data_IF_212322400902
#
_entry.id   IF_212322400902
#
_cell.length_a   1.000
_cell.length_b   1.000
_cell.length_c   1.000
_cell.angle_alpha   90.00
_cell.angle_beta   90.00
_cell.angle_gamma   90.00
#
_symmetry.space_group_name_H-M   'P 1'
#
loop_
_entity.id
_entity.type
_entity.pdbx_description
1 polymer ?
#
# COMPACT_ATOMS: atom_id res chain seq x y z
N UNK A 1 2.05 8.79 15.88
CA UNK A 1 1.27 8.56 14.53
C UNK A 1 2.39 7.99 13.91
N UNK A 2 2.52 6.81 13.14
CA UNK A 2 3.49 6.57 12.31
C UNK A 2 3.47 7.03 11.19
N UNK A 3 4.90 7.55 11.08
CA UNK A 3 5.30 8.67 10.21
C UNK A 3 4.93 8.19 8.25
N UNK A 4 4.43 9.16 7.74
CA UNK A 4 4.33 9.06 6.72
C UNK A 4 5.22 8.18 5.33
N UNK A 5 6.86 8.53 6.14
CA UNK A 5 7.36 8.02 5.51
C UNK A 5 7.87 6.53 5.97
N UNK A 6 7.30 6.20 7.08
CA UNK A 6 7.50 4.86 7.55
C UNK A 6 6.42 3.99 6.74
N UNK A 7 5.07 4.47 6.45
CA UNK A 7 4.28 3.92 5.62
C UNK A 7 4.44 3.53 3.81
N UNK A 8 5.23 4.84 3.72
CA UNK A 8 6.06 4.78 2.37
C UNK A 8 7.07 3.45 2.37
N UNK A 9 8.19 3.25 2.81
CA UNK A 9 9.32 2.44 3.37
C UNK A 9 8.34 0.86 3.65
N UNK A 10 7.33 0.71 4.21
CA UNK A 10 6.85 -0.52 4.24
C UNK A 10 6.28 -0.77 3.34
N UNK A 11 5.45 -0.25 2.38
CA UNK A 11 5.19 -0.39 1.17
C UNK A 11 5.92 -0.62 0.03
N UNK A 12 7.07 0.30 -0.25
CA UNK A 12 8.54 0.20 -0.69
C UNK A 12 8.99 -1.54 -0.61
N UNK A 13 8.74 -2.08 0.54
CA UNK A 13 9.75 -3.09 0.64
C UNK A 13 9.60 -4.03 0.70
N UNK A 14 7.99 -4.40 0.82
CA UNK A 14 6.69 -5.13 0.42
C UNK A 14 7.05 -5.45 -1.37
N UNK A 15 6.45 -4.32 -1.56
CA UNK A 15 6.60 -4.19 -2.88
C UNK A 15 7.64 -4.92 -4.09
N UNK A 16 8.39 -4.36 -3.78
CA UNK A 16 10.21 -5.02 -3.85
C UNK A 16 9.82 -7.22 -3.77
N UNK A 17 9.53 -7.09 -2.20
CA UNK A 17 9.34 -8.35 -2.23
C UNK A 17 8.38 -9.34 -2.75
N UNK A 18 7.22 -9.02 -2.98
CA UNK A 18 6.16 -9.20 -4.16
C UNK A 18 6.35 -9.20 -5.53
N UNK A 19 6.99 -8.35 -5.93
CA UNK A 19 8.00 -8.54 -7.60
C UNK A 19 8.95 -9.80 -7.79
N UNK A 20 10.03 -9.72 -6.45
CA UNK A 20 11.36 -10.60 -6.93
C UNK A 20 10.12 -12.24 -6.16
N UNK A 21 9.83 -12.05 -5.23
CA UNK A 21 8.92 -13.56 -5.39
C UNK A 21 7.90 -13.74 -6.21
N UNK A 22 7.35 -13.14 -7.71
CA UNK A 22 7.00 -13.33 -8.52
C UNK A 22 5.49 -13.34 -8.27
N UNK A 23 5.16 -12.65 -7.03
CA UNK A 23 3.44 -13.23 -6.23
C UNK A 23 2.47 -12.09 -6.77
N UNK A 24 1.84 -12.52 -8.13
CA UNK A 24 0.98 -11.60 -9.22
C UNK A 24 1.76 -10.53 -9.93
N UNK A 25 2.90 -10.27 -9.74
CA UNK A 25 3.99 -9.25 -10.27
C UNK A 25 4.81 -10.04 -10.66
N UNK A 26 6.26 -10.06 -11.41
CA UNK A 26 7.65 -10.59 -11.83
C UNK A 26 8.58 -9.36 -12.50
N UNK A 27 9.43 -9.96 -12.36
CA UNK A 27 10.37 -9.11 -13.00
C UNK A 27 11.25 -9.76 -14.19
N UNK A 28 11.49 -9.25 -15.17
CA UNK A 28 12.36 -9.86 -16.31
C UNK A 28 12.99 -9.10 -16.86
N UNK A 29 14.05 -9.59 -17.75
CA UNK A 29 15.33 -8.87 -18.52
C UNK A 29 16.93 -9.17 -17.75
N UNK A 30 17.55 -8.24 -18.22
CA UNK A 30 18.54 -8.14 -17.63
C UNK A 30 19.06 -7.71 -16.27
N UNK A 31 19.94 -8.02 -15.33
CA UNK A 31 20.22 -7.55 -13.67
C UNK A 31 20.12 -6.12 -13.32
N UNK A 32 20.61 -5.48 -14.35
CA UNK A 32 20.83 -3.83 -14.33
C UNK A 32 19.33 -3.78 -14.57
N UNK A 33 18.72 -3.50 -15.78
CA UNK A 33 17.43 -3.30 -16.07
C UNK A 33 16.33 -3.65 -14.95
N UNK A 34 16.36 -4.81 -14.20
CA UNK A 34 15.81 -5.68 -12.76
C UNK A 34 15.63 -4.79 -12.28
N UNK A 35 16.92 -4.90 -11.84
CA UNK A 35 17.27 -3.51 -10.56
C UNK A 35 16.12 -2.33 -11.11
N UNK A 36 16.50 -1.82 -11.89
CA UNK A 36 16.36 -0.61 -11.74
C UNK A 36 14.40 -0.54 -11.86
N UNK A 37 13.94 -1.20 -13.02
CA UNK A 37 12.78 -1.25 -13.17
C UNK A 37 11.99 -1.76 -11.47
N UNK A 38 12.36 -2.96 -10.76
CA UNK A 38 12.15 -3.16 -9.80
C UNK A 38 12.06 -1.99 -8.82
N UNK A 39 13.49 -0.97 -8.67
CA UNK A 39 13.56 -0.10 -7.75
C UNK A 39 12.40 1.17 -7.83
N UNK A 40 12.04 1.42 -9.14
CA UNK A 40 11.10 2.45 -9.91
C UNK A 40 9.96 2.25 -9.21
N UNK A 41 9.23 0.77 -10.06
CA UNK A 41 8.06 0.63 -9.47
C UNK A 41 7.76 0.14 -8.63
N UNK A 42 8.82 -0.28 -7.58
CA UNK A 42 8.45 0.02 -5.77
C UNK A 42 8.33 1.18 -5.39
N UNK A 43 9.04 2.48 -5.69
CA UNK A 43 8.69 3.24 -4.99
C UNK A 43 7.93 4.19 -5.55
N UNK A 44 7.22 3.72 -6.79
CA UNK A 44 6.02 4.48 -7.46
C UNK A 44 4.61 3.47 -6.76
N UNK A 45 4.84 2.18 -6.25
CA UNK A 45 3.97 1.33 -5.39
C UNK A 45 3.50 2.28 -3.81
N UNK A 46 4.91 2.19 -3.47
CA UNK A 46 5.26 3.13 -2.37
C UNK A 46 4.32 4.67 -2.54
N UNK A 47 4.25 5.50 -3.54
CA UNK A 47 3.86 6.45 -3.27
C UNK A 47 2.09 6.32 -3.95
N UNK A 48 1.83 5.77 -4.26
CA UNK A 48 0.14 5.31 -4.47
C UNK A 48 -0.06 4.69 -3.20
N UNK A 49 0.52 4.22 -2.42
CA UNK A 49 0.12 3.50 -1.21
C UNK A 49 -0.21 4.83 -0.12
N UNK A 50 0.79 5.74 -0.08
CA UNK A 50 0.77 6.94 0.17
C UNK A 50 -0.23 7.75 -0.03
N UNK A 51 -0.37 8.37 -1.30
CA UNK A 51 -1.18 9.29 -1.63
C UNK A 51 -2.70 8.47 -1.79
N UNK A 52 -3.10 7.66 -2.57
CA UNK A 52 -4.08 7.15 -2.18
C UNK A 52 -5.02 6.47 -0.98
N UNK A 53 -3.83 5.32 -0.29
CA UNK A 53 -4.20 4.80 0.64
C UNK A 53 -3.96 5.56 2.38
N UNK A 54 -2.75 6.65 2.54
CA UNK A 54 -3.17 7.47 3.62
C UNK A 54 -4.24 8.63 2.91
N UNK A 55 -4.19 9.57 1.70
CA UNK A 55 -4.91 10.54 1.32
C UNK A 55 -6.01 10.12 1.63
N UNK A 56 -6.87 9.37 1.27
CA UNK A 56 -8.30 8.56 1.22
C UNK A 56 -8.69 8.91 2.52
N UNK A 57 -7.81 7.71 3.39
CA UNK A 57 -8.74 7.79 5.35
C UNK A 57 -8.42 9.04 5.73
N UNK A 58 -7.74 10.22 5.65
CA UNK A 58 -7.47 11.34 6.13
C UNK A 58 -8.72 12.25 5.46
N UNK A 59 -8.77 12.11 4.28
CA UNK A 59 -10.02 12.44 3.13
C UNK A 59 -11.82 12.29 3.94
N UNK A 60 -11.14 10.89 4.50
CA UNK A 60 -12.77 10.56 4.74
C UNK A 60 -13.08 11.04 6.48
N UNK A 61 -11.22 11.06 7.10
CA UNK A 61 -11.72 11.17 8.37
C UNK A 61 -12.57 12.93 8.35
N UNK A 62 -11.92 13.95 7.52
CA UNK A 62 -12.35 14.93 7.31
C UNK A 62 -13.79 15.47 6.69
N UNK A 63 -14.18 14.68 5.98
CA UNK A 63 -15.38 14.49 5.53
C UNK A 63 -16.51 14.30 6.16
N UNK A 64 -16.22 13.20 6.69
CA UNK A 64 -17.28 12.48 8.02
C UNK A 64 -17.30 12.77 9.31
N UNK A 65 -16.13 14.09 9.53
CA UNK A 65 -16.22 14.07 10.93
C UNK A 65 -15.93 12.86 11.89
N UNK A 66 -14.67 12.04 11.40
CA UNK A 66 -14.60 10.55 12.08
C UNK A 66 -13.48 10.98 12.91
N UNK A 67 -13.38 10.37 14.12
CA UNK A 67 -12.17 10.28 15.27
C UNK A 67 -11.83 9.04 14.22
N UNK A 68 -11.76 8.07 13.67
CA UNK A 68 -11.57 6.91 13.56
C UNK A 68 -12.20 5.85 11.58
N UNK A 69 -11.34 6.31 10.81
CA UNK A 69 -11.99 5.52 9.38
C UNK A 69 -12.64 4.62 9.19
N UNK A 70 -11.96 3.43 10.32
CA UNK A 70 -12.63 1.71 10.31
C UNK A 70 -11.39 1.30 9.43
N UNK A 71 -11.17 0.14 9.75
CA UNK A 71 -10.70 -0.51 8.77
C UNK A 71 -10.93 -0.96 7.50
N UNK A 72 -12.57 -1.07 7.49
CA UNK A 72 -13.33 -1.40 6.12
C UNK A 72 -13.14 0.11 5.16
N UNK A 73 -13.09 1.03 5.36
CA UNK A 73 -12.02 2.48 4.59
C UNK A 73 -10.63 1.99 4.28
N UNK A 74 -9.98 1.93 5.27
CA UNK A 74 -8.87 1.93 4.86
C UNK A 74 -8.06 1.30 4.58
N UNK A 75 -8.77 -0.26 4.41
CA UNK A 75 -8.03 -1.39 3.86
C UNK A 75 -7.76 -1.43 2.27
N UNK A 76 -9.35 -1.31 1.94
CA UNK A 76 -9.78 -1.04 0.20
C UNK A 76 -9.02 -0.04 -0.19
N UNK A 77 -8.65 1.48 0.89
CA UNK A 77 -7.75 1.82 -0.02
C UNK A 77 -6.51 1.98 -0.26
N UNK A 78 -5.95 1.25 0.54
CA UNK A 78 -4.61 0.91 0.85
C UNK A 78 -4.45 -0.16 -0.41
N UNK A 79 -5.43 -1.06 -0.61
CA UNK A 79 -5.24 -2.49 -1.91
C UNK A 79 -5.51 -1.83 -3.35
N UNK A 80 -6.53 -1.12 -2.84
CA UNK A 80 -6.89 -0.51 -4.61
C UNK A 80 -5.41 0.89 -5.20
N UNK A 81 -5.04 1.49 -4.00
CA UNK A 81 -3.82 2.54 -4.33
C UNK A 81 -2.75 1.97 -4.71
N UNK A 82 -2.03 0.49 -4.06
CA UNK A 82 -1.22 -0.14 -4.79
C UNK A 82 -1.72 -1.02 -5.79
N UNK A 83 -2.93 -1.27 -6.32
CA UNK A 83 -2.88 -1.80 -7.38
C UNK A 83 -2.90 -1.02 -8.48
N UNK A 84 -3.40 0.18 -8.22
CA UNK A 84 -3.03 1.25 -9.71
C UNK A 84 -1.83 1.68 -9.77
N UNK A 85 -0.34 1.60 -8.16
CA UNK A 85 0.56 1.86 -8.63
C UNK A 85 1.24 0.62 -9.37
N UNK A 86 0.72 -0.64 -9.57
CA UNK A 86 1.24 -1.49 -9.92
C UNK A 86 0.71 -1.39 -11.27
N UNK A 87 -0.98 -1.27 -11.52
CA UNK A 87 -1.12 -0.99 -13.05
C UNK A 87 -0.42 0.03 -14.12
N UNK A 88 0.08 1.51 -13.29
CA UNK A 88 1.22 2.19 -13.74
C UNK A 88 2.46 1.77 -13.94
N UNK A 89 3.08 1.21 -12.65
CA UNK A 89 4.80 0.74 -12.95
C UNK A 89 4.44 -0.31 -14.38
N UNK A 90 3.61 -1.20 -14.62
CA UNK A 90 3.43 -2.15 -15.43
C UNK A 90 3.38 -0.97 -17.01
N UNK A 91 2.60 -0.36 -17.23
CA UNK A 91 2.46 0.30 -17.74
C UNK A 91 4.09 1.15 -18.53
N UNK A 92 4.43 1.54 -17.40
CA UNK A 92 6.20 2.41 -17.64
C UNK A 92 6.90 1.53 -17.85
N UNK A 93 6.89 0.01 -17.41
CA UNK A 93 7.90 -1.12 -17.61
C UNK A 93 7.70 -2.36 -18.59
N UNK A 94 6.82 -2.22 -19.23
CA UNK A 94 5.83 -3.12 -19.67
C UNK A 94 6.40 -4.43 -20.41
N UNK A 95 8.10 -4.51 -20.65
CA UNK A 95 9.11 -5.30 -21.21
C UNK A 95 9.88 -5.84 -20.05
N UNK A 96 9.94 -5.56 -18.66
CA UNK A 96 10.86 -5.32 -17.31
C UNK A 96 9.65 -6.05 -16.36
N UNK A 97 8.25 -5.96 -16.17
CA UNK A 97 7.58 -6.17 -15.42
C UNK A 97 6.43 -6.38 -15.78
N UNK A 98 5.94 -7.66 -15.53
CA UNK A 98 4.89 -8.19 -15.81
C UNK A 98 3.82 -8.43 -14.49
N UNK A 99 2.64 -7.50 -14.24
CA UNK A 99 1.97 -8.05 -13.85
C UNK A 99 0.82 -9.12 -13.89
N UNK A 100 0.72 -10.37 -13.67
CA UNK A 100 -0.36 -11.10 -13.88
C UNK A 100 -1.72 -11.12 -13.49
N UNK A 101 -1.46 -10.47 -12.00
CA UNK A 101 -2.77 -10.07 -11.24
C UNK A 101 -2.50 -9.27 -10.45
N UNK A 102 -3.06 -8.22 -10.81
CA UNK A 102 -2.81 -7.18 -9.71
C UNK A 102 -3.16 -6.64 -8.82
N UNK A 103 -4.46 -7.68 -8.19
CA UNK A 103 -5.27 -8.30 -7.03
C UNK A 103 -4.43 -8.63 -6.38
N UNK A 104 -3.39 -9.70 -6.63
CA UNK A 104 -2.71 -10.75 -5.85
C UNK A 104 -1.91 -9.52 -5.05
N UNK A 105 -1.13 -9.13 -6.43
CA UNK A 105 -0.18 -8.71 -5.73
C UNK A 105 -0.27 -7.46 -4.90
N UNK A 106 -1.31 -6.41 -4.92
CA UNK A 106 -1.89 -5.35 -4.14
C UNK A 106 -1.89 -5.96 -2.71
N UNK A 107 -2.64 -7.21 -2.93
CA UNK A 107 -2.83 -7.90 -1.28
C UNK A 107 -2.19 -8.36 -0.72
N UNK A 108 -0.98 -8.88 -1.53
CA UNK A 108 0.15 -9.66 -1.12
C UNK A 108 1.31 -8.64 -0.30
N UNK A 109 1.13 -6.91 -1.13
CA UNK A 109 1.82 -6.32 -0.74
C UNK A 109 1.45 -5.58 0.66
N UNK A 110 -0.08 -5.50 0.74
CA UNK A 110 -0.68 -5.25 1.47
C UNK A 110 -0.56 -5.93 2.79
N UNK A 111 -0.55 -6.79 3.04
CA UNK A 111 -0.45 -8.30 3.84
C UNK A 111 0.81 -8.04 4.09
N UNK A 112 1.88 -7.89 3.63
CA UNK A 112 3.47 -7.80 4.07
C UNK A 112 3.71 -6.41 4.62
N UNK A 113 3.26 -5.67 3.99
CA UNK A 113 3.51 -4.01 5.03
C UNK A 113 2.41 -4.26 6.41
N UNK A 114 1.20 -4.49 5.94
CA UNK A 114 0.20 -4.16 7.14
C UNK A 114 1.08 -5.42 8.63
N UNK A 115 1.50 -6.19 8.06
CA UNK A 115 1.73 -7.31 8.74
C UNK A 115 3.79 -7.10 9.51
N UNK A 116 3.92 -6.44 8.82
CA UNK A 116 5.70 -5.98 9.13
C UNK A 116 5.33 -4.50 10.05
N UNK A 117 4.36 -3.55 9.91
CA UNK A 117 3.91 -2.29 10.63
C UNK A 117 3.46 -3.39 12.07
N UNK A 118 2.57 -4.51 11.95
CA UNK A 118 1.93 -5.30 13.67
C UNK A 118 2.93 -5.43 14.04
N UNK A 119 4.36 -6.41 13.40
CA UNK A 119 5.27 -7.06 14.34
C UNK A 119 5.67 -5.79 14.89
N UNK A 120 6.22 -4.56 14.38
CA UNK A 120 6.78 -3.39 15.09
C UNK A 120 6.13 -2.80 15.58
N UNK A 121 5.00 -3.22 16.32
CA UNK A 121 4.01 -2.29 16.83
C UNK A 121 3.94 -1.10 16.46
N UNK A 122 4.11 -0.69 15.26
CA UNK A 122 3.44 0.72 14.56
C UNK A 122 2.41 0.68 14.28
N UNK A 123 1.53 -0.10 14.01
CA UNK A 123 0.55 -0.28 13.57
C UNK A 123 -0.59 -1.28 14.60
N UNK A 124 -1.19 -0.34 15.26
CA UNK A 124 -2.09 -0.67 16.73
C UNK A 124 -3.48 -1.76 16.17
N UNK A 125 -3.22 -2.92 16.37
CA UNK A 125 -3.95 -3.68 16.34
C UNK A 125 -5.19 -3.77 17.01
N UNK A 126 -5.15 -3.51 18.51
CA UNK A 126 -6.02 -3.52 19.74
C UNK A 126 -6.92 -2.56 19.75
N UNK A 127 -7.84 -1.92 19.74
CA UNK A 127 -8.37 -0.44 20.07
C UNK A 127 -8.95 0.09 18.93
N UNK A 128 -8.20 -0.23 17.15
CA UNK A 128 -8.72 -0.06 16.17
C UNK A 128 -10.55 -0.87 15.77
N UNK A 129 -11.21 -0.23 15.31
CA UNK A 129 -12.61 -0.89 14.95
C UNK A 129 -12.85 -1.08 13.45
N UNK A 130 -13.57 -2.03 13.03
CA UNK A 130 -13.63 -2.04 11.88
C UNK A 130 -14.41 -1.07 11.17
N UNK A 131 -15.71 -1.00 11.60
CA UNK A 131 -16.50 0.14 11.19
C UNK A 131 -15.80 1.62 11.66
N UNK A 132 -16.28 3.22 10.74
CA UNK A 132 -15.85 4.19 11.10
C UNK A 132 -16.22 4.55 12.65
N UNK A 133 -15.99 5.06 13.12
CA UNK A 133 -16.42 5.76 14.26
C UNK A 133 -16.19 7.60 14.35
N UNK A 134 -17.49 8.04 14.63
CA UNK A 134 -17.74 9.46 15.01
C UNK A 134 -16.78 9.80 16.14
N UNK A 135 -16.49 11.27 15.93
CA UNK A 135 -15.90 12.09 16.81
C UNK A 135 -17.14 11.72 17.88
N UNK A 136 -17.37 11.87 19.31
CA UNK A 136 -18.15 12.08 20.44
C UNK A 136 -18.00 13.59 20.06
N UNK A 137 -19.68 14.36 20.00
CA UNK A 137 -19.94 15.20 20.40
C UNK A 137 -19.43 15.94 21.21
N UNK A 138 -18.33 16.70 21.21
CA UNK A 138 -17.96 17.99 21.75
C UNK A 138 -19.08 18.97 21.97
N UNK A 139 -19.81 18.80 22.86
CA UNK A 139 -20.63 20.05 23.14
C UNK A 139 -20.00 20.73 24.11
#
# INVERSE_FOLDING_TARGET
MMHPLKVFIFFVVASLVTMFAGVGASLSGDLAWQSMSGLVSALMVGAFALGGGMGITIFSRGAFGLMQTGRIIQWPAFIGSTWVGFTLATWLFAGTLAVTSGLLASLFTFGLAFGWGYLRKEIPWKGRTWLPMKMPNRK
#
